data_IF_807389750551
#
_entry.id   IF_807389750551
#
_cell.length_a   1.000
_cell.length_b   1.000
_cell.length_c   1.000
_cell.angle_alpha   90.00
_cell.angle_beta   90.00
_cell.angle_gamma   90.00
#
_symmetry.space_group_name_H-M   'P 1'
#
loop_
_entity.id
_entity.type
_entity.pdbx_description
1 polymer ?
#
# COMPACT_ATOMS: atom_id res chain seq x y z
N UNK A 1 -15.53 -10.85 -28.36
CA UNK A 1 -14.48 -9.78 -27.92
C UNK A 1 -14.23 -9.88 -26.74
N UNK A 2 -14.76 -10.01 -25.73
CA UNK A 2 -15.10 -9.65 -24.30
C UNK A 2 -13.72 -11.07 -23.54
N UNK A 3 -14.56 -12.38 -24.10
CA UNK A 3 -14.09 -13.63 -23.49
C UNK A 3 -12.54 -13.67 -24.30
N UNK A 4 -12.54 -13.44 -25.08
CA UNK A 4 -11.13 -13.59 -26.09
C UNK A 4 -9.98 -12.40 -25.33
N UNK A 5 -10.65 -10.94 -24.46
CA UNK A 5 -9.52 -10.20 -24.01
C UNK A 5 -9.33 -10.96 -22.61
N UNK A 6 -9.81 -11.92 -21.40
CA UNK A 6 -9.33 -12.83 -20.52
C UNK A 6 -8.33 -13.64 -20.74
N UNK A 7 -8.43 -14.45 -22.25
CA UNK A 7 -7.97 -15.34 -22.82
C UNK A 7 -6.67 -15.47 -22.92
N UNK A 8 -6.44 -13.48 -23.36
CA UNK A 8 -4.96 -13.16 -23.93
C UNK A 8 -4.68 -12.59 -22.99
N UNK A 9 -4.94 -12.06 -21.89
CA UNK A 9 -4.77 -11.37 -20.71
C UNK A 9 -4.41 -12.57 -20.06
N UNK A 10 -5.07 -14.07 -19.90
CA UNK A 10 -4.31 -14.99 -18.91
C UNK A 10 -3.29 -15.46 -20.15
N UNK A 11 -3.23 -15.11 -21.36
CA UNK A 11 -1.54 -16.10 -21.56
C UNK A 11 -0.03 -14.93 -21.39
N UNK A 12 -0.86 -13.94 -21.30
CA UNK A 12 0.34 -12.94 -21.41
C UNK A 12 0.58 -12.91 -19.71
N UNK A 13 -0.17 -12.90 -18.60
CA UNK A 13 -0.38 -13.06 -17.42
C UNK A 13 0.92 -13.82 -17.21
N UNK A 14 0.80 -15.54 -17.58
CA UNK A 14 1.57 -16.49 -17.63
C UNK A 14 3.40 -16.32 -18.49
N UNK A 15 3.32 -15.36 -19.01
CA UNK A 15 4.25 -14.99 -19.74
C UNK A 15 5.17 -14.15 -18.92
N UNK A 16 4.71 -13.42 -18.41
CA UNK A 16 5.21 -12.51 -17.30
C UNK A 16 5.63 -12.54 -15.54
N UNK A 17 5.04 -13.98 -15.60
CA UNK A 17 5.25 -14.16 -14.15
C UNK A 17 5.94 -15.33 -14.34
N UNK A 18 5.86 -16.41 -15.40
CA UNK A 18 6.60 -17.81 -15.24
C UNK A 18 8.17 -17.78 -14.60
N UNK A 19 8.51 -18.60 -13.83
CA UNK A 19 10.12 -18.42 -13.92
C UNK A 19 10.99 -16.84 -13.34
N UNK A 20 9.78 -16.04 -13.53
CA UNK A 20 10.20 -14.49 -13.24
C UNK A 20 10.31 -13.90 -12.10
N UNK A 21 11.10 -13.61 -11.47
CA UNK A 21 10.97 -12.52 -10.65
C UNK A 21 10.17 -11.16 -11.08
N UNK A 22 9.89 -10.14 -9.59
CA UNK A 22 9.15 -9.10 -9.60
C UNK A 22 10.34 -7.85 -10.27
N UNK A 23 9.57 -7.51 -11.48
CA UNK A 23 10.35 -6.46 -11.90
C UNK A 23 9.16 -5.52 -13.18
N UNK A 24 9.02 -5.44 -14.47
CA UNK A 24 8.80 -4.47 -14.85
C UNK A 24 7.80 -5.46 -15.35
N UNK A 25 7.28 -6.81 -15.48
CA UNK A 25 6.13 -7.55 -14.86
C UNK A 25 5.06 -6.75 -14.39
N UNK A 26 5.28 -6.22 -13.37
CA UNK A 26 3.65 -5.37 -12.44
C UNK A 26 3.62 -4.45 -13.25
N UNK A 27 4.70 -3.72 -13.48
CA UNK A 27 3.93 -2.63 -14.99
C UNK A 27 3.01 -3.16 -15.76
N UNK A 28 3.32 -4.14 -16.51
CA UNK A 28 2.51 -4.65 -17.39
C UNK A 28 1.70 -5.77 -16.83
N UNK A 29 1.27 -5.99 -15.98
CA UNK A 29 0.33 -6.35 -15.32
C UNK A 29 -0.46 -4.84 -14.75
N UNK A 30 -0.57 -4.22 -14.48
CA UNK A 30 -0.89 -3.02 -14.08
C UNK A 30 -1.82 -2.54 -15.29
N UNK A 31 -1.40 -2.36 -16.29
CA UNK A 31 -2.10 -1.94 -17.87
C UNK A 31 -2.94 -3.14 -18.27
N UNK A 32 -2.93 -4.03 -18.16
CA UNK A 32 -3.31 -5.47 -18.22
C UNK A 32 -4.94 -5.47 -17.05
N UNK A 33 -4.44 -5.59 -16.15
CA UNK A 33 -5.76 -5.29 -15.25
C UNK A 33 -6.78 -4.02 -15.68
N UNK A 34 -5.95 -2.81 -15.81
CA UNK A 34 -6.66 -1.78 -15.98
C UNK A 34 -7.46 -1.96 -17.48
N UNK A 35 -6.88 -2.67 -18.72
CA UNK A 35 -7.85 -2.79 -19.98
C UNK A 35 -8.90 -4.04 -19.82
N UNK A 36 -8.57 -4.87 -18.71
CA UNK A 36 -9.36 -5.68 -18.09
C UNK A 36 -10.73 -4.78 -17.30
N UNK A 37 -10.10 -4.08 -16.44
CA UNK A 37 -11.29 -3.17 -15.57
C UNK A 37 -12.43 -2.15 -16.72
N UNK A 38 -11.61 -1.90 -17.87
CA UNK A 38 -12.20 -0.66 -18.63
C UNK A 38 -13.70 -1.35 -19.61
N UNK A 39 -12.47 -2.47 -20.34
CA UNK A 39 -13.61 -3.34 -21.65
C UNK A 39 -14.89 -3.69 -20.52
N UNK A 40 -14.89 -4.22 -19.25
CA UNK A 40 -15.68 -4.90 -18.95
C UNK A 40 -16.76 -3.74 -17.83
N UNK A 41 -16.40 -2.54 -17.34
CA UNK A 41 -17.02 -1.96 -16.59
C UNK A 41 -16.50 -0.50 -16.89
N UNK A 42 -16.51 0.27 -17.91
CA UNK A 42 -16.87 1.36 -19.48
C UNK A 42 -17.66 2.40 -17.84
N UNK A 43 -18.99 1.99 -17.78
CA UNK A 43 -19.18 3.02 -16.85
C UNK A 43 -18.88 3.59 -15.60
N UNK A 44 -18.25 2.59 -14.95
CA UNK A 44 -17.79 3.14 -13.77
C UNK A 44 -16.56 3.97 -13.95
N UNK A 45 -15.46 4.08 -15.03
CA UNK A 45 -14.60 4.62 -15.29
C UNK A 45 -14.71 6.13 -16.32
N UNK A 46 -15.96 6.64 -15.67
CA UNK A 46 -16.67 7.80 -16.50
C UNK A 46 -16.66 8.86 -15.33
N UNK A 47 -16.19 8.14 -13.88
CA UNK A 47 -16.45 8.84 -12.83
C UNK A 47 -14.93 9.21 -12.33
N UNK A 48 -14.94 10.62 -11.98
CA UNK A 48 -13.27 11.03 -11.47
C UNK A 48 -12.54 10.43 -10.38
N UNK A 49 -13.36 9.55 -9.68
CA UNK A 49 -12.84 8.96 -9.05
C UNK A 49 -12.37 7.99 -9.00
N UNK A 50 -12.67 6.88 -10.03
CA UNK A 50 -12.59 5.92 -10.83
C UNK A 50 -10.91 6.12 -11.47
N UNK A 51 -10.80 7.15 -12.17
CA UNK A 51 -9.55 7.53 -13.01
C UNK A 51 -8.69 8.07 -12.29
N UNK A 52 -9.08 8.32 -10.90
CA UNK A 52 -7.49 8.77 -10.37
C UNK A 52 -7.20 7.76 -9.12
N UNK A 53 -8.06 6.57 -8.81
CA UNK A 53 -7.46 5.60 -7.99
C UNK A 53 -6.94 5.02 -9.35
N UNK A 54 -7.10 5.04 -10.94
CA UNK A 54 -6.20 4.12 -12.02
C UNK A 54 -4.78 4.78 -11.94
N UNK A 55 -5.04 6.14 -11.85
CA UNK A 55 -3.84 6.76 -11.69
C UNK A 55 -3.08 6.84 -10.56
N UNK A 56 -3.43 6.38 -9.31
CA UNK A 56 -2.49 5.89 -8.56
C UNK A 56 -2.33 4.20 -8.32
N UNK A 57 -2.70 3.23 -9.52
CA UNK A 57 -2.27 2.05 -9.35
C UNK A 57 -1.20 2.59 -10.36
N UNK A 58 -1.08 3.07 -11.46
CA UNK A 58 -0.47 3.60 -12.49
C UNK A 58 0.76 4.21 -11.62
N UNK A 59 0.70 5.44 -10.62
CA UNK A 59 1.80 5.57 -9.91
C UNK A 59 2.68 4.49 -9.44
N UNK A 60 2.15 3.79 -8.16
CA UNK A 60 2.45 2.85 -7.83
C UNK A 60 3.25 1.79 -8.76
N UNK A 61 2.76 1.38 -9.56
CA UNK A 61 3.46 0.61 -10.92
C UNK A 61 4.52 1.20 -11.01
N UNK A 62 4.77 2.13 -11.88
CA UNK A 62 5.85 2.45 -12.36
C UNK A 62 7.19 3.35 -11.45
N UNK A 63 6.54 3.34 -10.19
CA UNK A 63 7.46 3.82 -9.04
C UNK A 63 7.97 2.41 -8.59
N UNK A 64 7.44 1.32 -8.46
CA UNK A 64 8.08 -0.26 -8.34
C UNK A 64 8.67 -0.61 -9.31
N UNK A 65 8.83 -0.14 -10.94
CA UNK A 65 9.40 -0.29 -11.85
C UNK A 65 10.84 0.68 -11.47
N UNK A 66 11.01 1.35 -11.13
CA UNK A 66 12.10 2.58 -11.04
C UNK A 66 13.10 2.42 -10.14
N UNK A 67 12.41 1.93 -8.90
CA UNK A 67 12.51 1.79 -7.63
C UNK A 67 12.87 -0.07 -6.86
N UNK A 68 12.13 -0.83 -7.80
CA UNK A 68 11.96 -2.18 -6.91
C UNK A 68 12.07 -2.09 -5.76
N UNK A 69 11.34 -1.72 -5.02
CA UNK A 69 11.14 -1.20 -3.69
C UNK A 69 10.37 -1.73 -2.81
N UNK A 70 9.96 -2.88 -1.81
CA UNK A 70 9.03 -3.41 -1.11
C UNK A 70 7.95 -2.64 -0.88
N UNK A 71 8.19 -1.30 -0.19
CA UNK A 71 6.97 0.30 -0.14
C UNK A 71 5.89 0.41 -1.17
N UNK A 72 6.65 0.29 -2.72
CA UNK A 72 6.10 0.37 -3.95
C UNK A 72 5.36 -0.83 -4.15
N UNK A 73 6.01 -1.70 -4.02
CA UNK A 73 4.76 -3.19 -4.06
C UNK A 73 3.17 -2.78 -3.23
N UNK A 74 3.77 -2.77 -2.04
CA UNK A 74 2.99 -2.40 -1.00
C UNK A 74 1.78 -1.47 -1.30
N UNK A 75 2.35 -0.32 -1.90
CA UNK A 75 1.14 0.77 -2.56
C UNK A 75 0.26 0.16 -3.70
N UNK A 76 1.42 -0.53 -4.40
CA UNK A 76 0.71 -1.26 -6.33
C UNK A 76 -0.24 -2.30 -5.49
N UNK A 77 0.03 -3.19 -4.28
CA UNK A 77 -1.05 -3.84 -3.68
C UNK A 77 -2.29 -3.39 -3.30
N UNK A 78 -2.02 -2.02 -2.54
CA UNK A 78 -3.34 -1.85 -1.86
C UNK A 78 -3.64 -0.94 -2.56
N UNK A 79 -3.04 0.06 -3.60
CA UNK A 79 -3.67 0.72 -5.23
C UNK A 79 -4.64 -0.21 -6.04
N UNK A 80 -4.45 -1.54 -5.91
CA UNK A 80 -4.83 -2.48 -6.88
C UNK A 80 -6.25 -2.75 -6.31
N UNK A 81 -5.94 -3.08 -5.15
CA UNK A 81 -7.47 -3.76 -4.27
C UNK A 81 -7.83 -2.46 -4.26
N UNK A 82 -7.71 -1.08 -3.75
CA UNK A 82 -8.56 -0.03 -3.87
C UNK A 82 -9.33 0.61 -5.49
N UNK A 83 -8.84 0.53 -6.67
CA UNK A 83 -9.76 0.11 -7.47
C UNK A 83 -10.32 -0.54 -8.04
N UNK A 84 -9.76 -2.14 -7.72
CA UNK A 84 -10.90 -2.97 -7.67
C UNK A 84 -12.30 -3.07 -7.16
N UNK A 85 -11.79 -3.50 -5.92
CA UNK A 85 -13.28 -2.61 -4.69
C UNK A 85 -13.89 -1.32 -5.15
N UNK A 86 -13.38 -0.19 -5.44
CA UNK A 86 -14.06 0.94 -5.49
C UNK A 86 -15.17 0.75 -7.22
N UNK A 87 -14.49 -0.13 -8.09
CA UNK A 87 -15.42 -1.04 -9.28
C UNK A 87 -16.42 -1.59 -8.96
N UNK A 88 -16.65 -2.58 -7.26
CA UNK A 88 -17.31 -3.02 -7.39
C UNK A 88 -18.44 -1.97 -6.98
N UNK A 89 -18.45 -1.24 -6.04
CA UNK A 89 -19.71 -0.29 -5.36
C UNK A 89 -19.25 1.41 -5.43
N UNK A 90 -19.47 2.38 -6.09
CA UNK A 90 -19.56 3.62 -5.73
C UNK A 90 -19.48 4.01 -4.75
N UNK A 91 -18.56 4.85 -4.35
CA UNK A 91 -18.67 5.91 -3.13
C UNK A 91 -18.74 5.34 -1.78
N UNK A 92 -18.05 4.02 -1.49
CA UNK A 92 -17.45 3.55 -0.82
C UNK A 92 -16.08 4.04 0.10
N UNK A 93 -16.09 3.48 1.26
CA UNK A 93 -15.06 3.94 1.77
C UNK A 93 -13.52 3.02 1.58
N UNK A 94 -12.15 3.39 1.45
CA UNK A 94 -10.88 2.77 1.03
C UNK A 94 -10.84 1.76 2.07
N UNK A 95 -11.24 1.35 2.93
CA UNK A 95 -11.48 0.20 3.70
C UNK A 95 -12.12 -0.94 3.41
N UNK A 96 -13.39 -0.40 3.44
CA UNK A 96 -14.06 -1.42 2.28
C UNK A 96 -13.44 -1.41 0.95
N UNK A 97 -13.39 -0.60 0.22
CA UNK A 97 -12.15 -1.33 -1.44
C UNK A 97 -11.65 -2.14 -1.21
N UNK A 98 -10.69 -1.68 -0.11
CA UNK A 98 -9.64 -2.79 0.13
C UNK A 98 -10.39 -4.18 0.70
N UNK A 99 -11.49 -4.55 1.43
CA UNK A 99 -12.09 -6.01 2.10
C UNK A 99 -12.83 -6.27 0.09
N UNK A 100 -13.22 -4.97 -0.24
CA UNK A 100 -14.00 -5.89 -1.81
C UNK A 100 -13.29 -6.05 -3.02
N UNK A 101 -11.76 -5.36 -3.22
CA UNK A 101 -11.13 -5.97 -3.79
C UNK A 101 -10.46 -6.92 -3.63
N UNK A 102 -9.83 -7.29 -2.14
CA UNK A 102 -9.71 -8.36 -1.70
C UNK A 102 -10.43 -9.88 -2.06
N UNK A 103 -11.70 -9.19 -1.59
CA UNK A 103 -12.72 -10.69 -1.66
C UNK A 103 -12.81 -10.81 -3.27
N UNK A 104 -13.37 -10.16 -4.04
CA UNK A 104 -12.73 -10.05 -5.86
C UNK A 104 -11.91 -10.56 -6.07
N UNK A 105 -10.47 -10.48 -5.81
CA UNK A 105 -9.40 -11.18 -6.06
C UNK A 105 -9.36 -12.55 -5.93
N UNK A 106 -9.72 -12.98 -4.49
CA UNK A 106 -10.06 -14.22 -4.20
C UNK A 106 -11.05 -15.05 -4.17
N UNK A 107 -12.55 -14.49 -4.34
CA UNK A 107 -13.41 -15.19 -4.22
C UNK A 107 -14.49 -14.69 -5.17
N UNK A 108 -14.19 -14.06 -6.20
CA UNK A 108 -15.21 -13.45 -6.75
C UNK A 108 -16.02 -14.39 -7.91
N UNK A 109 -15.43 -15.23 -8.55
CA UNK A 109 -16.06 -16.22 -8.71
C UNK A 109 -16.74 -17.10 -8.29
N UNK A 110 -16.30 -17.82 -7.28
CA UNK A 110 -17.40 -18.69 -6.51
C UNK A 110 -18.35 -18.14 -5.49
N UNK A 111 -18.34 -16.54 -5.41
CA UNK A 111 -19.35 -15.85 -4.85
C UNK A 111 -20.47 -15.81 -6.00
N UNK A 112 -20.32 -15.67 -7.25
CA UNK A 112 -20.69 -15.55 -8.31
C UNK A 112 -21.83 -16.56 -8.65
N UNK A 113 -21.17 -18.08 -8.86
CA UNK A 113 -21.49 -18.77 -8.80
C UNK A 113 -22.31 -20.08 -7.60
N UNK A 114 -22.03 -19.74 -6.46
CA UNK A 114 -22.66 -20.38 -5.18
C UNK A 114 -23.08 -19.08 -4.31
N UNK A 115 -23.12 -18.46 -4.24
CA UNK A 115 -24.19 -16.95 -3.54
C UNK A 115 -25.37 -17.67 -3.93
N UNK A 116 -26.61 -17.76 -3.53
CA UNK A 116 -27.65 -18.28 -3.64
C UNK A 116 -28.30 -16.58 -3.60
N UNK A 117 -27.95 -15.48 -4.52
CA UNK A 117 -28.47 -14.20 -4.77
C UNK A 117 -30.51 -14.93 -4.97
N UNK A 118 -31.23 -13.97 -3.85
CA UNK A 118 -32.87 -14.21 -3.41
C UNK A 118 -33.01 -13.10 -4.99
N UNK A 119 -32.33 -12.65 -5.70
CA UNK A 119 -32.96 -11.85 -6.67
C UNK A 119 -32.78 -12.50 -8.07
N UNK A 120 -34.63 -12.88 -8.15
CA UNK A 120 -34.90 -13.19 -9.60
C UNK A 120 -34.55 -12.81 -10.63
N UNK A 121 -33.10 -13.15 -11.42
CA UNK A 121 -32.51 -12.88 -12.73
C UNK A 121 -32.86 -14.01 -13.31
N UNK A 122 -34.17 -14.79 -13.93
CA UNK A 122 -34.32 -15.82 -14.75
C UNK A 122 -33.45 -16.32 -15.57
N UNK A 123 -32.54 -17.83 -15.07
CA UNK A 123 -31.98 -18.47 -15.82
C UNK A 123 -32.43 -18.45 -17.10
N UNK A 124 -31.90 -17.11 -18.18
CA UNK A 124 -31.96 -17.58 -19.56
C UNK A 124 -30.51 -18.95 -19.77
N UNK A 125 -31.97 -20.16 -20.64
CA UNK A 125 -31.26 -21.14 -20.60
C UNK A 125 -29.59 -21.13 -21.20
N UNK A 126 -28.43 -21.44 -20.56
CA UNK A 126 -27.24 -21.69 -21.14
C UNK A 126 -27.45 -22.22 -22.25
N UNK A 127 -27.30 -21.65 -23.26
CA UNK A 127 -26.68 -22.45 -24.82
C UNK A 127 -25.39 -23.02 -24.14
N UNK A 128 -25.52 -24.63 -24.49
CA UNK A 128 -24.76 -25.89 -24.00
C UNK A 128 -23.51 -25.22 -25.13
N UNK A 129 -22.47 -24.89 -24.46
CA UNK A 129 -21.30 -24.88 -25.43
C UNK A 129 -20.79 -26.01 -25.55
N UNK A 130 -21.08 -26.35 -27.41
CA UNK A 130 -21.15 -27.64 -27.32
C UNK A 130 -19.07 -27.59 -27.49
N UNK A 131 -18.84 -28.28 -26.21
CA UNK A 131 -17.30 -28.19 -26.55
C UNK A 131 -16.54 -29.32 -27.21
N UNK A 132 -17.65 -30.68 -28.13
CA UNK A 132 -17.37 -31.12 -29.14
C UNK A 132 -16.89 -30.56 -30.15
N UNK A 133 -18.05 -29.25 -30.38
CA UNK A 133 -17.78 -28.65 -31.54
C UNK A 133 -16.74 -27.85 -31.39
N UNK A 134 -16.37 -27.41 -30.62
CA UNK A 134 -14.94 -25.92 -30.08
C UNK A 134 -13.48 -27.12 -30.59
N UNK A 135 -13.81 -28.45 -30.07
CA UNK A 135 -12.57 -29.23 -29.91
C UNK A 135 -12.46 -29.34 -31.36
N UNK A 136 -13.63 -29.73 -32.53
CA UNK A 136 -13.15 -30.09 -33.88
C UNK A 136 -12.92 -28.81 -34.37
N UNK A 137 -13.63 -27.47 -34.20
CA UNK A 137 -13.23 -26.11 -34.88
C UNK A 137 -11.66 -25.60 -34.50
N UNK A 138 -11.24 -25.93 -33.14
CA UNK A 138 -9.59 -25.79 -33.41
C UNK A 138 -8.59 -26.70 -33.44
N UNK A 139 -9.32 -27.86 -33.58
CA UNK A 139 -8.46 -29.64 -33.54
C UNK A 139 -8.26 -29.89 -34.76
N UNK A 140 -9.36 -29.78 -35.44
CA UNK A 140 -9.05 -30.01 -36.82
C UNK A 140 -8.28 -28.76 -37.82
N UNK A 141 -8.43 -27.73 -37.79
CA UNK A 141 -7.53 -26.72 -38.76
C UNK A 141 -6.10 -27.11 -38.03
N UNK A 142 -5.85 -27.02 -36.56
CA UNK A 142 -4.57 -27.17 -36.13
C UNK A 142 -3.70 -28.30 -36.50
N UNK A 143 -4.25 -29.58 -36.55
CA UNK A 143 -4.21 -30.73 -36.58
C UNK A 143 -3.43 -30.66 -38.52
N UNK A 144 -4.24 -30.50 -39.01
CA UNK A 144 -3.93 -30.07 -40.47
C UNK A 144 -2.59 -28.92 -40.67
N UNK A 145 -2.77 -27.75 -40.32
CA UNK A 145 -1.22 -26.95 -40.13
C UNK A 145 -0.29 -27.58 -39.76
N UNK A 146 -0.50 -28.56 -38.64
CA UNK A 146 0.90 -29.34 -37.97
C UNK A 146 1.35 -30.49 -39.31
N UNK A 147 0.56 -31.32 -39.98
CA UNK A 147 0.98 -32.03 -41.20
C UNK A 147 1.21 -30.96 -42.35
N UNK A 148 0.95 -29.85 -42.50
CA UNK A 148 1.30 -29.24 -43.43
C UNK A 148 2.52 -28.16 -43.09
N UNK A 149 2.88 -27.72 -42.10
CA UNK A 149 3.93 -27.44 -41.67
C UNK A 149 5.26 -28.86 -41.26
N UNK A 150 4.86 -30.07 -41.29
CA UNK A 150 5.52 -31.29 -41.27
C UNK A 150 6.05 -31.45 -43.12
N UNK A 151 5.13 -31.07 -43.89
CA UNK A 151 5.53 -31.57 -45.03
C UNK A 151 6.57 -30.53 -45.73
N UNK A 152 6.18 -29.07 -45.12
CA UNK A 152 7.09 -27.75 -45.96
C UNK A 152 8.59 -27.94 -44.95
N UNK A 153 8.59 -27.92 -43.98
CA UNK A 153 9.78 -28.85 -43.37
C UNK A 153 10.20 -29.99 -44.23
N UNK A 154 9.68 -30.99 -44.82
CA UNK A 154 10.80 -31.78 -45.33
C UNK A 154 10.82 -31.49 -46.63
N UNK A 155 9.89 -30.50 -47.26
CA UNK A 155 10.51 -29.74 -48.79
C UNK A 155 11.17 -28.43 -49.13
N UNK A 156 11.49 -27.69 -47.76
CA UNK A 156 12.61 -26.49 -47.80
C UNK A 156 13.35 -26.38 -46.97
N UNK A 157 14.32 -26.77 -46.85
CA UNK A 157 15.56 -26.57 -45.92
C UNK A 157 15.73 -25.56 -45.04
N UNK A 158 14.99 -24.15 -45.50
CA UNK A 158 14.91 -22.84 -45.34
C UNK A 158 13.67 -22.63 -44.30
N UNK A 159 12.71 -23.07 -44.61
CA UNK A 159 11.66 -23.57 -43.82
C UNK A 159 12.17 -23.87 -42.41
N UNK A 160 12.38 -25.01 -43.10
CA UNK A 160 13.00 -26.11 -41.60
C UNK A 160 14.00 -25.38 -40.66
N UNK A 161 14.62 -24.95 -40.78
CA UNK A 161 15.58 -23.74 -40.23
C UNK A 161 15.02 -22.84 -39.30
N UNK A 162 14.26 -21.67 -39.61
CA UNK A 162 12.88 -21.33 -39.69
C UNK A 162 12.27 -22.03 -38.13
N UNK A 163 11.51 -22.90 -38.56
CA UNK A 163 11.07 -23.19 -37.46
C UNK A 163 11.89 -24.34 -36.21
N UNK A 164 12.66 -24.64 -36.51
CA UNK A 164 13.73 -25.07 -35.44
C UNK A 164 13.80 -24.29 -34.26
N UNK A 165 14.21 -22.97 -34.87
CA UNK A 165 14.36 -21.87 -34.15
C UNK A 165 13.31 -20.98 -32.63
N UNK A 166 12.08 -22.34 -33.64
CA UNK A 166 10.72 -21.73 -32.62
C UNK A 166 10.66 -22.52 -31.54
N UNK A 167 11.54 -22.35 -30.21
CA UNK A 167 11.37 -22.99 -29.14
C UNK A 167 9.85 -22.93 -28.07
N UNK A 168 9.07 -24.06 -28.38
CA UNK A 168 7.92 -23.96 -27.07
C UNK A 168 8.06 -24.58 -25.99
N UNK A 169 9.17 -25.27 -25.59
CA UNK A 169 9.74 -25.78 -24.23
C UNK A 169 9.53 -25.40 -23.14
N UNK A 170 9.10 -24.19 -23.22
CA UNK A 170 8.91 -23.28 -22.03
C UNK A 170 7.09 -23.64 -21.36
N UNK A 171 6.62 -23.85 -22.52
CA UNK A 171 4.75 -24.54 -22.22
C UNK A 171 4.62 -25.76 -22.12
N UNK A 172 4.99 -26.00 -20.04
CA UNK A 172 4.93 -26.99 -19.85
C UNK A 172 3.86 -26.71 -18.58
N UNK A 173 3.23 -28.29 -17.84
CA UNK A 173 2.10 -28.05 -16.78
C UNK A 173 1.45 -26.81 -16.69
N UNK A 174 3.23 -26.97 -15.42
CA UNK A 174 3.32 -25.29 -14.48
C UNK A 174 2.91 -24.21 -15.11
N UNK A 175 3.16 -23.78 -16.31
CA UNK A 175 2.82 -22.55 -17.45
C UNK A 175 1.36 -22.59 -17.77
N UNK A 176 0.95 -23.62 -17.86
CA UNK A 176 -0.27 -23.92 -18.34
C UNK A 176 -1.71 -23.71 -17.33
N UNK A 177 -0.97 -24.13 -15.69
CA UNK A 177 -1.69 -23.98 -14.51
C UNK A 177 -1.66 -22.52 -14.30
N UNK A 178 -0.42 -22.05 -14.62
CA UNK A 178 -0.22 -20.73 -14.69
C UNK A 178 -1.47 -19.52 -15.34
N UNK A 179 -1.79 -20.46 -16.10
CA UNK A 179 -2.66 -19.46 -17.22
C UNK A 179 -3.71 -19.59 -16.83
N UNK A 180 -4.49 -20.76 -16.16
CA UNK A 180 -5.27 -21.20 -15.82
C UNK A 180 -5.64 -20.26 -14.67
N UNK A 181 -4.75 -20.27 -13.52
CA UNK A 181 -4.80 -18.99 -12.32
C UNK A 181 -4.94 -17.62 -12.72
N UNK A 182 -4.18 -17.14 -13.70
CA UNK A 182 -4.69 -15.87 -14.44
C UNK A 182 -5.63 -15.78 -15.13
N UNK A 183 -6.44 -16.81 -16.20
CA UNK A 183 -7.81 -17.04 -16.32
C UNK A 183 -8.84 -16.46 -15.07
N UNK A 184 -8.44 -17.12 -14.00
CA UNK A 184 -9.14 -17.03 -12.83
C UNK A 184 -9.01 -16.00 -12.41
N UNK A 185 -8.13 -15.39 -12.05
CA UNK A 185 -7.91 -13.65 -11.59
C UNK A 185 -7.83 -12.23 -12.42
N UNK A 186 -8.09 -12.86 -14.01
CA UNK A 186 -9.10 -11.31 -14.77
C UNK A 186 -10.17 -11.86 -15.15
N UNK A 187 -10.74 -13.20 -14.41
CA UNK A 187 -12.39 -13.09 -14.57
C UNK A 187 -12.84 -12.31 -13.64
N UNK A 188 -12.27 -12.77 -12.12
CA UNK A 188 -12.85 -12.25 -10.82
C UNK A 188 -12.66 -10.74 -10.81
N UNK A 189 -11.38 -10.10 -11.50
CA UNK A 189 -11.19 -8.55 -11.84
C UNK A 189 -12.66 -8.10 -12.31
N UNK A 190 -12.97 -8.75 -13.63
CA UNK A 190 -13.12 -8.39 -14.70
C UNK A 190 -14.98 -8.07 -14.38
N UNK A 191 -15.03 -8.79 -13.14
CA UNK A 191 -16.90 -8.71 -12.83
C UNK A 191 -16.39 -8.36 -10.94
N UNK A 192 -16.03 -7.25 -10.24
CA UNK A 192 -15.75 -7.50 -9.18
C UNK A 192 -17.30 -7.17 -8.59
N UNK A 193 -16.85 -7.44 -7.45
CA UNK A 193 -17.92 -8.02 -6.14
C UNK A 193 -17.84 -7.25 -5.28
N UNK A 194 -18.70 -6.94 -4.62
CA UNK A 194 -19.36 -6.39 -3.44
C UNK A 194 -19.28 -7.21 -1.95
N UNK A 195 -19.38 -6.94 -1.28
CA UNK A 195 -19.11 -7.84 0.29
C UNK A 195 -20.09 -7.30 0.94
N UNK A 196 -21.58 -7.88 0.92
CA UNK A 196 -22.52 -7.53 2.16
C UNK A 196 -22.47 -8.19 3.44
N UNK A 197 -23.06 -7.52 4.43
CA UNK A 197 -23.49 -6.19 4.85
C UNK A 197 -22.96 -5.32 5.16
N UNK A 198 -21.18 -5.60 4.85
CA UNK A 198 -20.17 -4.59 5.12
C UNK A 198 -20.21 -3.58 4.01
N UNK A 199 -20.36 -3.59 2.97
CA UNK A 199 -20.17 -2.39 1.78
C UNK A 199 -21.66 -1.91 2.35
N UNK A 200 -23.06 -2.64 1.97
CA UNK A 200 -24.21 -1.28 2.45
C UNK A 200 -24.57 -0.71 3.52
N UNK A 201 -23.62 -0.95 4.70
CA UNK A 201 -23.49 -0.62 5.95
C UNK A 201 -22.60 0.74 5.71
N UNK A 202 -21.60 0.06 5.28
CA UNK A 202 -20.64 1.29 4.66
C UNK A 202 -21.34 2.56 4.17
N UNK A 203 -22.00 2.53 2.95
CA UNK A 203 -22.80 3.40 2.83
C UNK A 203 -23.70 4.15 2.24
N UNK A 204 -24.48 3.18 3.63
CA UNK A 204 -25.95 4.14 4.21
C UNK A 204 -25.62 4.44 5.52
N UNK A 205 -23.72 4.75 5.89
CA UNK A 205 -23.53 4.93 7.29
C UNK A 205 -23.51 6.32 7.23
N UNK A 206 -23.82 7.31 7.32
CA UNK A 206 -23.54 9.08 7.23
C UNK A 206 -22.55 9.60 8.10
N UNK A 207 -21.51 10.61 8.13
CA UNK A 207 -20.72 11.47 8.53
C UNK A 207 -21.05 11.71 10.17
N UNK A 208 -22.34 11.87 10.36
CA UNK A 208 -22.65 12.82 11.40
C UNK A 208 -23.21 11.86 12.57
N UNK A 209 -22.80 12.20 13.80
CA UNK A 209 -23.73 11.89 14.79
C UNK A 209 -25.33 12.09 15.19
N UNK A 210 -26.33 11.09 15.45
CA UNK A 210 -27.55 11.96 15.39
C UNK A 210 -27.94 11.43 16.82
N UNK A 211 -28.24 12.20 17.62
CA UNK A 211 -29.24 11.89 18.97
C UNK A 211 -29.72 10.51 19.13
N UNK A 212 -29.30 9.71 20.25
CA UNK A 212 -30.69 8.59 20.22
C UNK A 212 -31.38 9.44 21.49
N UNK A 213 -32.78 8.55 21.22
CA UNK A 213 -33.90 9.26 22.00
C UNK A 213 -33.75 8.66 23.35
N UNK A 214 -33.44 8.06 23.48
CA UNK A 214 -33.67 7.54 25.35
C UNK A 214 -32.61 8.38 25.80
N UNK A 215 -32.54 9.76 26.73
CA UNK A 215 -32.18 10.03 27.58
C UNK A 215 -32.06 9.55 28.82
N UNK A 216 -31.39 8.88 29.25
CA UNK A 216 -31.13 9.03 30.81
C UNK A 216 -29.85 10.05 31.35
N UNK A 217 -30.61 11.07 31.49
CA UNK A 217 -30.26 12.43 31.94
C UNK A 217 -28.62 12.12 32.88
N UNK A 218 -29.26 11.56 34.08
CA UNK A 218 -28.45 11.07 35.48
C UNK A 218 -26.97 9.72 34.84
N UNK A 219 -27.30 9.43 34.26
CA UNK A 219 -26.13 8.56 33.48
C UNK A 219 -25.09 9.64 32.70
N UNK A 220 -25.66 10.45 31.70
CA UNK A 220 -25.27 11.73 31.20
C UNK A 220 -24.45 12.02 31.88
N UNK A 221 -25.06 12.75 33.03
CA UNK A 221 -24.08 13.61 33.82
C UNK A 221 -23.03 13.07 34.41
N UNK A 222 -22.98 11.78 35.12
CA UNK A 222 -22.33 10.80 35.37
C UNK A 222 -20.88 10.56 34.43
N UNK A 223 -21.25 10.29 33.41
CA UNK A 223 -20.32 10.29 32.53
C UNK A 223 -19.26 11.43 32.14
N UNK A 224 -20.12 12.70 31.86
CA UNK A 224 -19.94 13.75 31.95
C UNK A 224 -18.81 14.08 33.20
N UNK A 225 -19.32 13.58 34.26
CA UNK A 225 -18.63 14.12 35.64
C UNK A 225 -16.84 13.45 35.54
N UNK A 226 -17.03 11.88 35.18
CA UNK A 226 -16.16 11.16 35.37
C UNK A 226 -15.14 11.75 34.08
N UNK A 227 -15.83 12.28 32.77
CA UNK A 227 -15.15 12.59 31.47
C UNK A 227 -14.09 13.45 32.14
N UNK A 228 -14.89 14.69 32.83
CA UNK A 228 -13.98 15.79 32.99
C UNK A 228 -13.04 15.74 34.51
N UNK A 229 -13.14 14.54 35.48
CA UNK A 229 -12.13 14.39 36.27
C UNK A 229 -10.99 13.72 35.45
N UNK A 230 -10.99 12.39 34.24
CA UNK A 230 -10.23 12.03 34.02
C UNK A 230 -9.16 13.04 33.27
N UNK A 231 -10.27 13.60 32.04
CA UNK A 231 -9.00 14.41 31.08
C UNK A 231 -8.11 15.69 32.33
N UNK A 232 -8.61 16.12 33.13
CA UNK A 232 -8.78 16.98 33.64
C UNK A 232 -7.37 15.99 34.77
N UNK A 233 -7.31 14.97 34.81
CA UNK A 233 -5.68 14.48 36.08
C UNK A 233 -5.19 14.38 34.73
N UNK A 234 -5.25 13.23 33.54
CA UNK A 234 -4.38 13.48 32.32
C UNK A 234 -4.12 14.57 31.40
N UNK A 235 -4.60 15.42 31.91
CA UNK A 235 -4.02 16.87 30.93
C UNK A 235 -3.19 17.45 32.12
N UNK A 236 -3.07 17.23 33.13
CA UNK A 236 -2.20 17.63 34.07
C UNK A 236 -0.84 16.77 33.92
N UNK A 237 -0.74 15.43 34.05
CA UNK A 237 0.01 14.35 33.83
C UNK A 237 1.06 14.70 32.67
N UNK A 238 0.05 15.11 31.56
CA UNK A 238 1.45 15.60 30.37
C UNK A 238 1.79 16.63 30.23
N UNK A 239 1.26 17.63 30.79
CA UNK A 239 1.66 18.83 31.42
C UNK A 239 2.82 18.82 32.37
N UNK A 240 2.64 17.90 32.73
CA UNK A 240 3.99 17.74 34.04
C UNK A 240 5.19 17.13 33.45
N UNK A 241 4.32 15.81 31.72
CA UNK A 241 5.84 15.45 31.51
C UNK A 241 5.90 15.67 30.43
N UNK A 242 5.44 16.74 29.80
CA UNK A 242 6.45 17.91 28.73
C UNK A 242 6.93 18.83 29.88
N UNK A 243 6.97 19.46 30.98
CA UNK A 243 8.17 19.82 31.44
C UNK A 243 8.63 19.65 32.10
N UNK A 244 8.93 18.06 32.48
CA UNK A 244 10.01 17.25 32.49
C UNK A 244 10.47 17.11 31.08
N UNK A 245 10.36 17.02 30.31
CA UNK A 245 10.88 16.40 29.03
C UNK A 245 11.31 17.67 28.28
N UNK A 246 10.86 18.93 28.43
CA UNK A 246 11.72 19.81 27.77
C UNK A 246 12.91 20.54 28.66
N UNK A 247 12.88 20.44 30.08
CA UNK A 247 14.14 20.88 31.11
C UNK A 247 15.16 19.89 30.30
N UNK A 248 14.99 18.25 30.17
CA UNK A 248 15.50 17.28 29.87
C UNK A 248 16.35 18.13 28.74
N UNK A 249 15.80 18.20 27.48
CA UNK A 249 15.74 18.59 26.30
C UNK A 249 17.09 19.60 26.49
N UNK A 250 16.84 20.74 27.37
CA UNK A 250 17.55 21.96 27.70
C UNK A 250 18.84 21.38 28.36
N UNK A 251 19.01 20.57 29.28
CA UNK A 251 20.05 19.74 30.14
C UNK A 251 20.80 19.03 29.44
N UNK A 252 20.39 18.22 27.99
CA UNK A 252 21.16 17.41 26.87
C UNK A 252 22.22 17.82 26.37
N UNK A 253 23.02 19.36 26.68
CA UNK A 253 24.14 19.70 25.25
C UNK A 253 25.01 19.03 24.90
N UNK A 254 25.70 17.66 25.97
CA UNK A 254 26.91 17.45 26.39
C UNK A 254 26.53 15.64 26.47
N UNK A 255 25.66 15.09 26.16
CA UNK A 255 25.37 13.48 26.44
C UNK A 255 25.62 12.32 25.46
N UNK A 256 26.80 11.85 25.39
CA UNK A 256 27.68 10.84 24.31
C UNK A 256 26.13 10.41 24.01
N UNK A 257 26.48 9.82 22.53
CA UNK A 257 25.86 8.96 21.25
C UNK A 257 25.15 8.01 21.96
N UNK A 258 25.84 7.10 23.23
CA UNK A 258 25.29 6.09 23.07
C UNK A 258 23.74 6.04 24.49
N UNK A 259 24.06 7.52 25.00
CA UNK A 259 23.03 7.42 26.02
C UNK A 259 21.60 7.54 25.32
N UNK A 260 21.61 7.80 24.66
CA UNK A 260 20.64 8.95 23.65
C UNK A 260 20.13 7.69 23.04
N UNK A 261 21.09 6.26 22.47
CA UNK A 261 20.14 5.41 21.58
C UNK A 261 19.26 4.52 22.12
N UNK A 262 19.48 3.79 23.04
CA UNK A 262 18.71 3.56 24.49
C UNK A 262 17.52 3.89 24.31
N UNK A 263 17.61 5.25 25.24
CA UNK A 263 16.53 6.04 25.47
C UNK A 263 15.59 6.69 24.72
N UNK A 264 16.10 7.03 23.72
CA UNK A 264 15.24 7.30 22.07
C UNK A 264 14.45 6.14 21.87
N UNK A 265 15.21 5.38 21.59
CA UNK A 265 14.16 4.05 20.98
C UNK A 265 12.93 3.44 21.82
N UNK A 266 12.97 3.11 23.34
CA UNK A 266 12.23 2.86 23.93
C UNK A 266 10.99 4.07 24.33
N UNK A 267 11.69 5.46 24.48
CA UNK A 267 10.65 6.49 24.28
C UNK A 267 10.45 7.07 23.67
N UNK A 268 10.67 6.87 22.31
CA UNK A 268 9.86 7.04 21.24
C UNK A 268 8.45 6.02 21.33
N UNK A 269 8.49 4.90 21.11
CA UNK A 269 7.60 3.92 21.02
C UNK A 269 6.29 3.70 22.14
N UNK A 270 7.35 4.26 23.79
CA UNK A 270 5.63 4.74 24.09
C UNK A 270 5.17 6.08 24.26
N UNK A 271 5.66 7.04 23.84
CA UNK A 271 5.02 8.41 23.34
C UNK A 271 4.19 7.76 21.82
N UNK A 272 4.45 7.10 21.16
CA UNK A 272 3.68 6.02 20.41
C UNK A 272 2.51 5.98 20.96
N UNK A 273 2.80 5.38 21.91
CA UNK A 273 1.24 4.29 22.19
C UNK A 273 0.22 5.10 23.48
N UNK A 274 0.85 6.33 23.77
CA UNK A 274 0.26 6.94 24.56
C UNK A 274 -0.58 8.22 23.97
N UNK A 275 -0.46 8.73 22.77
CA UNK A 275 -1.18 9.79 21.81
C UNK A 275 -2.15 8.57 21.06
N UNK A 276 -1.55 7.28 20.71
CA UNK A 276 -3.02 6.22 20.42
C UNK A 276 -3.91 6.22 21.46
N UNK A 277 -3.31 5.83 22.89
CA UNK A 277 -4.21 5.82 24.36
C UNK A 277 -5.12 7.28 24.11
N UNK A 278 -4.51 8.21 23.94
CA UNK A 278 -5.38 9.85 24.07
C UNK A 278 -6.02 9.98 23.33
N UNK A 279 -6.24 9.78 21.67
CA UNK A 279 -7.35 9.44 20.88
C UNK A 279 -8.25 8.55 21.09
N UNK A 280 -8.11 7.57 21.71
CA UNK A 280 -8.74 6.23 21.91
C UNK A 280 -9.74 6.81 23.23
N UNK A 281 -9.35 7.70 24.38
CA UNK A 281 -10.33 8.78 25.16
C UNK A 281 -10.80 9.31 24.94
N UNK A 282 -10.78 10.13 23.54
CA UNK A 282 -11.90 10.96 23.33
C UNK A 282 -12.75 10.57 22.82
N UNK A 283 -12.29 9.74 21.26
CA UNK A 283 -13.33 8.55 21.11
C UNK A 283 -14.50 8.14 22.00
N UNK A 284 -14.02 7.75 23.11
CA UNK A 284 -15.07 7.19 23.98
C UNK A 284 -15.84 7.74 24.53
N UNK A 285 -15.23 8.98 25.10
CA UNK A 285 -16.38 10.18 25.67
C UNK A 285 -16.88 11.14 24.61
N UNK A 286 -16.96 11.31 23.29
CA UNK A 286 -17.38 11.79 22.08
C UNK A 286 -17.94 10.77 21.39
N UNK A 287 -18.34 9.34 21.67
CA UNK A 287 -18.42 8.28 20.75
C UNK A 287 -20.48 8.57 20.75
N UNK A 288 -21.45 9.38 21.20
CA UNK A 288 -22.17 9.58 21.19
C UNK A 288 -23.15 10.73 21.95
N UNK A 289 -24.09 10.56 22.81
CA UNK A 289 -25.33 11.42 23.53
C UNK A 289 -24.68 12.88 23.77
N UNK A 290 -23.30 12.39 24.32
CA UNK A 290 -22.43 13.16 25.48
C UNK A 290 -22.23 14.75 24.59
N UNK A 291 -22.07 14.38 23.06
CA UNK A 291 -21.77 15.26 22.60
C UNK A 291 -23.23 16.78 22.31
N UNK A 292 -24.63 15.64 22.55
CA UNK A 292 -25.55 17.05 22.35
C UNK A 292 -25.88 17.21 24.05
N UNK A 293 -25.43 16.79 25.26
CA UNK A 293 -25.15 17.63 26.57
C UNK A 293 -25.05 18.64 26.24
N UNK A 294 -25.96 19.44 27.29
CA UNK A 294 -25.77 20.90 27.52
C UNK A 294 -25.07 21.45 27.98
N UNK A 295 -24.17 20.45 29.42
CA UNK A 295 -23.11 21.38 29.97
C UNK A 295 -21.75 20.09 29.70
N UNK A 296 -21.47 19.92 28.33
CA UNK A 296 -20.32 19.40 27.76
C UNK A 296 -19.02 20.35 27.73
N UNK A 297 -18.96 21.67 28.21
CA UNK A 297 -18.53 22.59 27.43
C UNK A 297 -17.16 23.03 28.12
N UNK A 298 -17.02 22.05 29.37
CA UNK A 298 -16.01 22.27 30.19
C UNK A 298 -15.15 20.48 29.84
N UNK A 299 -15.80 19.60 29.24
CA UNK A 299 -15.60 18.41 28.70
C UNK A 299 -14.75 18.74 27.55
N UNK A 300 -15.84 18.92 26.43
CA UNK A 300 -14.77 19.59 25.29
C UNK A 300 -13.38 20.76 25.32
N UNK A 301 -13.84 21.59 26.21
CA UNK A 301 -12.38 22.64 26.32
C UNK A 301 -11.47 21.40 26.80
N UNK A 302 -11.41 20.85 27.94
CA UNK A 302 -10.06 20.16 28.20
C UNK A 302 -10.07 19.06 27.15
N UNK A 303 -10.42 18.55 26.36
CA UNK A 303 -10.20 17.84 25.34
C UNK A 303 -9.78 18.40 24.35
N UNK A 304 -10.41 19.87 24.19
CA UNK A 304 -9.15 20.64 23.16
C UNK A 304 -8.02 20.71 23.57
N UNK A 305 -7.33 21.06 25.28
CA UNK A 305 -6.81 21.24 25.91
C UNK A 305 -5.57 20.26 25.92
N UNK A 306 -6.32 19.07 25.81
CA UNK A 306 -5.61 17.61 25.92
C UNK A 306 -5.35 17.43 24.06
N UNK A 307 -5.70 17.82 23.41
CA UNK A 307 -4.94 17.27 22.23
C UNK A 307 -4.08 18.79 21.70
N UNK A 308 -4.09 19.76 22.13
CA UNK A 308 -3.06 20.62 22.06
C UNK A 308 -2.00 20.34 22.66
N UNK A 309 -1.74 19.75 23.49
CA UNK A 309 -0.83 19.30 24.38
C UNK A 309 -0.07 17.79 23.94
N UNK A 310 -1.19 17.47 23.57
CA UNK A 310 -0.83 16.03 22.32
C UNK A 310 -0.32 16.39 21.11
N UNK A 311 -0.46 17.53 20.74
CA UNK A 311 0.04 18.49 19.53
C UNK A 311 1.51 18.89 20.03
N UNK A 312 1.88 19.14 20.69
CA UNK A 312 3.38 19.97 21.20
C UNK A 312 4.29 18.82 22.21
N UNK A 313 3.64 17.76 22.38
CA UNK A 313 4.11 16.19 22.34
C UNK A 313 5.07 15.81 21.06
N UNK A 314 3.71 15.55 20.32
CA UNK A 314 4.47 15.51 19.01
C UNK A 314 5.41 16.03 17.88
N UNK A 315 5.52 17.62 18.32
CA UNK A 315 6.50 18.27 17.70
C UNK A 315 7.51 17.91 18.74
N UNK A 316 8.03 18.09 20.06
CA UNK A 316 9.08 17.39 21.03
C UNK A 316 9.69 16.04 20.32
N UNK A 317 8.89 15.47 19.84
CA UNK A 317 9.39 13.89 19.73
C UNK A 317 10.02 14.30 18.32
N UNK A 318 9.33 15.06 17.09
CA UNK A 318 9.89 15.35 16.01
C UNK A 318 11.88 16.08 15.85
N UNK A 319 10.97 16.97 17.21
CA UNK A 319 12.21 17.50 17.45
C UNK A 319 13.93 16.72 17.76
N UNK A 320 13.41 15.62 18.97
CA UNK A 320 14.49 14.92 18.87
C UNK A 320 14.61 13.42 17.95
N UNK A 321 13.98 12.92 17.15
CA UNK A 321 14.29 12.41 16.11
C UNK A 321 15.34 13.42 15.36
N UNK A 322 14.92 14.52 14.89
CA UNK A 322 15.55 14.85 14.07
C UNK A 322 17.06 15.31 14.83
N UNK A 323 16.93 15.96 16.00
CA UNK A 323 18.56 15.71 16.31
C UNK A 323 19.09 14.39 16.38
N UNK A 324 18.37 13.49 16.05
CA UNK A 324 19.13 12.28 15.83
C UNK A 324 19.58 11.81 14.81
N UNK A 325 19.42 12.01 14.06
CA UNK A 325 19.08 12.28 12.47
C UNK A 325 20.10 13.15 11.99
N UNK A 326 20.49 13.90 12.90
CA UNK A 326 21.54 14.88 12.31
C UNK A 326 22.15 14.16 12.68
N UNK A 327 23.11 13.36 13.72
CA UNK A 327 24.25 12.76 14.96
C UNK A 327 24.24 11.39 13.74
N UNK A 328 23.39 10.78 13.41
CA UNK A 328 23.52 9.35 12.94
C UNK A 328 22.97 9.20 11.64
N UNK A 329 22.62 10.38 10.92
CA UNK A 329 21.93 10.08 9.53
C UNK A 329 20.34 9.73 9.66
N UNK A 330 19.80 9.19 8.31
CA UNK A 330 18.72 8.42 8.31
C UNK A 330 18.64 7.23 8.10
N UNK A 331 17.63 6.39 9.01
CA UNK A 331 17.16 4.75 8.91
C UNK A 331 16.29 5.10 8.43
N UNK A 332 15.29 3.60 8.15
CA UNK A 332 14.19 3.46 7.57
C UNK A 332 13.04 3.87 9.19
N UNK A 333 13.55 3.47 10.45
CA UNK A 333 13.33 3.32 11.59
C UNK A 333 12.92 4.96 11.48
N UNK A 334 13.67 6.03 11.75
CA UNK A 334 13.51 7.53 11.97
C UNK A 334 12.84 7.98 10.85
N UNK A 335 13.27 7.90 9.58
CA UNK A 335 11.77 7.95 8.74
C UNK A 335 10.78 7.42 9.04
N UNK A 336 10.28 6.04 9.46
CA UNK A 336 8.88 5.85 9.49
C UNK A 336 8.24 6.63 11.08
N UNK A 337 9.78 6.99 12.01
CA UNK A 337 9.02 7.74 12.94
C UNK A 337 8.36 9.57 12.88
N UNK A 338 9.10 10.06 11.87
CA UNK A 338 8.49 11.23 11.13
C UNK A 338 7.31 10.58 10.42
N UNK A 339 6.64 9.95 9.70
CA UNK A 339 5.93 9.76 8.85
C UNK A 339 4.77 9.20 9.67
N UNK A 340 5.15 8.22 11.24
CA UNK A 340 4.24 8.20 11.89
C UNK A 340 3.58 9.42 12.48
N UNK A 341 4.23 10.50 12.92
CA UNK A 341 4.27 11.55 13.60
C UNK A 341 3.16 12.57 12.63
N UNK A 342 3.63 12.39 11.27
CA UNK A 342 2.83 12.82 10.04
C UNK A 342 1.36 12.80 10.48
N UNK A 343 1.25 11.41 10.47
CA UNK A 343 0.14 10.72 10.63
C UNK A 343 -0.67 10.87 11.90
N UNK A 344 -0.07 11.13 12.75
CA UNK A 344 -0.68 11.27 14.42
C UNK A 344 -1.11 12.78 14.15
N UNK A 345 -0.11 14.01 13.97
CA UNK A 345 -0.95 15.33 13.59
C UNK A 345 -2.29 15.31 12.98
N UNK A 346 -2.86 14.46 11.67
CA UNK A 346 -3.45 14.69 10.89
C UNK A 346 -4.83 13.76 11.49
N UNK A 347 -4.27 12.74 12.55
CA UNK A 347 -5.79 12.50 13.61
C UNK A 347 -5.74 12.95 14.43
N UNK A 348 -4.73 13.55 14.96
CA UNK A 348 -5.37 14.80 16.28
C UNK A 348 -6.43 15.69 15.76
N UNK A 349 -5.43 15.86 14.53
CA UNK A 349 -6.54 17.60 13.57
C UNK A 349 -8.22 16.92 13.46
N UNK A 350 -8.14 15.42 12.57
CA UNK A 350 -9.36 15.17 12.45
C UNK A 350 -10.46 14.34 13.52
N UNK A 351 -9.57 14.23 15.02
CA UNK A 351 -9.93 14.13 16.17
C UNK A 351 -10.78 15.50 16.55
N UNK A 352 -10.21 16.61 16.04
CA UNK A 352 -10.64 17.76 16.75
C UNK A 352 -11.82 18.23 16.00
N UNK A 353 -12.07 18.19 14.53
CA UNK A 353 -12.73 18.10 13.69
C UNK A 353 -14.09 17.63 13.89
N UNK A 354 -13.76 16.45 14.38
CA UNK A 354 -14.82 15.33 14.71
C UNK A 354 -15.55 16.05 16.39
N UNK A 355 -14.94 16.34 17.20
CA UNK A 355 -15.45 16.98 18.29
C UNK A 355 -16.40 18.29 18.03
N UNK A 356 -15.68 19.18 16.96
CA UNK A 356 -16.31 20.51 16.71
C UNK A 356 -17.61 20.24 16.22
N UNK A 357 -17.45 19.53 14.97
CA UNK A 357 -18.44 18.94 14.08
C UNK A 357 -19.18 18.04 14.33
N UNK A 358 -19.24 17.14 15.41
CA UNK A 358 -20.15 16.30 16.13
C UNK A 358 -20.26 15.52 15.09
N UNK A 359 -18.99 14.50 14.69
CA UNK A 359 -18.72 13.58 13.43
C UNK A 359 -18.63 11.63 14.41
N UNK A 360 -19.28 10.99 13.53
CA UNK A 360 -18.64 9.67 13.98
C UNK A 360 -17.91 9.08 14.27
N UNK A 361 -17.40 7.89 14.80
CA UNK A 361 -16.25 7.03 14.48
C UNK A 361 -16.24 6.91 12.45
N UNK A 362 -16.88 6.25 11.99
CA UNK A 362 -17.07 6.36 10.63
C UNK A 362 -16.39 7.40 9.99
N UNK A 363 -16.52 8.88 10.06
CA UNK A 363 -16.34 10.27 9.15
C UNK A 363 -14.16 10.01 9.48
N UNK A 364 -13.80 9.51 11.13
CA UNK A 364 -12.92 9.69 11.34
C UNK A 364 -11.66 8.18 10.70
N UNK A 365 -12.73 7.14 11.07
CA UNK A 365 -11.79 6.26 9.69
C UNK A 365 -11.63 6.66 8.61
N UNK A 366 -12.62 6.79 7.56
CA UNK A 366 -12.81 7.67 6.09
C UNK A 366 -11.90 8.10 6.18
N UNK A 367 -11.63 9.25 6.78
CA UNK A 367 -10.58 10.75 6.47
C UNK A 367 -9.02 10.18 6.66
N UNK A 368 -9.14 9.62 8.00
CA UNK A 368 -7.53 9.35 8.24
C UNK A 368 -7.07 7.40 7.57
N UNK A 369 -7.78 6.73 7.34
CA UNK A 369 -7.51 5.58 6.00
C UNK A 369 -7.48 6.35 4.32
N UNK A 370 -8.43 7.46 3.83
CA UNK A 370 -7.57 8.20 3.30
C UNK A 370 -6.21 8.91 2.79
N UNK A 371 -6.35 9.18 3.96
CA UNK A 371 -4.57 9.98 4.21
C UNK A 371 -3.96 8.74 3.85
N UNK A 372 -4.02 8.05 5.42
CA UNK A 372 -2.87 7.12 5.24
C UNK A 372 -2.69 6.39 4.00
N UNK A 373 -3.54 6.22 3.17
CA UNK A 373 -3.31 5.68 1.77
C UNK A 373 -2.58 6.79 0.81
N UNK A 374 -2.67 7.85 0.92
CA UNK A 374 -2.29 8.56 0.30
C UNK A 374 -1.05 8.96 0.25
N UNK A 375 -0.74 9.23 1.43
CA UNK A 375 0.86 9.46 1.93
C UNK A 375 1.57 8.27 2.04
N UNK A 376 1.15 6.75 1.93
CA UNK A 376 1.71 5.62 1.38
C UNK A 376 1.77 5.96 -0.04
N UNK A 377 0.98 6.44 -1.26
CA UNK A 377 1.20 6.28 -2.06
C UNK A 377 1.92 7.50 -2.81
N UNK A 378 2.47 8.39 -2.32
CA UNK A 378 3.14 9.70 -1.75
C UNK A 378 4.91 9.25 -1.53
N UNK A 379 4.75 8.13 -0.61
CA UNK A 379 6.06 7.92 0.02
C UNK A 379 6.74 6.95 -1.06
N UNK A 380 6.01 6.09 -1.61
CA UNK A 380 6.49 5.19 -2.80
C UNK A 380 6.92 5.88 -3.75
N UNK A 381 7.15 6.85 -4.36
CA UNK A 381 7.77 7.89 -5.43
C UNK A 381 8.82 8.02 -4.84
N UNK A 382 9.55 8.12 -4.21
CA UNK A 382 10.66 8.41 -3.48
C UNK A 382 11.73 7.16 -3.39
N UNK A 383 13.30 7.22 -4.06
CA UNK A 383 14.05 6.54 -3.55
C UNK A 383 14.55 6.36 -2.35
N UNK A 384 13.74 5.95 -0.94
CA UNK A 384 14.35 6.02 0.57
C UNK A 384 15.85 5.64 0.36
N UNK A 385 16.22 3.92 0.03
CA UNK A 385 17.55 3.81 0.12
C UNK A 385 18.74 4.50 -0.68
N UNK A 386 18.20 5.44 -1.43
CA UNK A 386 19.51 6.36 -2.40
C UNK A 386 19.31 7.78 -1.78
N UNK A 387 18.30 7.81 -0.89
CA UNK A 387 18.51 8.77 -0.07
C UNK A 387 18.83 9.14 1.11
N UNK A 388 18.47 8.02 1.81
CA UNK A 388 19.55 7.87 2.73
C UNK A 388 20.89 7.78 2.90
N UNK A 389 21.03 6.88 1.82
CA UNK A 389 22.24 6.93 1.71
C UNK A 389 22.89 8.49 1.38
N UNK A 390 22.69 9.07 0.22
CA UNK A 390 23.24 10.45 -0.15
C UNK A 390 23.34 11.11 1.04
N UNK A 391 22.16 11.33 1.81
CA UNK A 391 22.53 12.04 3.18
C UNK A 391 23.34 11.59 3.47
N UNK A 392 23.20 10.46 4.45
CA UNK A 392 24.02 9.78 5.90
C UNK A 392 25.30 9.84 5.23
N UNK A 393 26.04 9.99 3.74
CA UNK A 393 27.47 10.04 3.33
C UNK A 393 27.50 11.55 3.41
N UNK A 394 27.32 12.59 3.17
CA UNK A 394 27.48 13.89 2.65
C UNK A 394 27.22 14.46 3.92
N UNK A 395 26.26 14.37 4.83
CA UNK A 395 25.96 15.22 6.26
C UNK A 395 25.63 14.71 7.48
N UNK A 396 25.98 13.24 7.64
CA UNK A 396 25.91 12.54 9.04
C UNK A 396 27.23 12.71 9.84
N UNK A 397 27.20 13.06 11.06
CA UNK A 397 28.58 13.28 11.76
C UNK A 397 29.24 11.78 12.26
N UNK A 398 28.32 10.57 12.53
CA UNK A 398 28.75 9.48 12.73
C UNK A 398 27.46 8.02 11.36
N UNK A 399 28.41 7.81 10.47
CA UNK A 399 28.02 7.11 9.75
C UNK A 399 28.33 5.60 9.93
N UNK A 400 26.69 5.18 9.90
CA UNK A 400 27.15 3.54 10.36
C UNK A 400 27.15 2.81 8.90
N UNK A 401 28.36 2.66 8.59
CA UNK A 401 28.60 1.82 6.94
C UNK A 401 27.95 0.79 6.54
N UNK A 402 28.19 -0.14 7.80
CA UNK A 402 27.11 -1.62 7.97
C UNK A 402 25.69 -1.47 6.98
N UNK A 403 25.22 -0.24 7.85
CA UNK A 403 24.31 0.16 7.97
C UNK A 403 23.47 -0.23 6.17
N UNK A 404 24.12 1.15 5.84
CA UNK A 404 24.41 1.75 4.41
C UNK A 404 24.39 0.30 3.44
N UNK A 405 25.50 -0.35 3.65
CA UNK A 405 25.82 -1.75 2.84
C UNK A 405 24.64 -2.49 2.75
N UNK A 406 24.10 -2.38 4.20
CA UNK A 406 22.68 -3.94 4.07
C UNK A 406 21.62 -3.16 3.59
N UNK A 407 21.09 -1.88 3.09
CA UNK A 407 20.27 -1.54 2.11
C UNK A 407 19.84 -2.21 1.15
N UNK A 408 18.99 -2.51 0.84
CA UNK A 408 18.71 -2.77 -0.38
C UNK A 408 19.39 -2.21 -1.85
N UNK A 409 19.52 -2.80 -3.04
CA UNK A 409 20.39 -2.63 -4.17
C UNK A 409 19.94 -1.23 -4.84
N UNK A 410 19.19 -0.36 -4.36
CA UNK A 410 18.84 0.40 -5.09
C UNK A 410 19.77 1.89 -4.35
N UNK A 411 20.59 1.39 -3.42
CA UNK A 411 21.24 2.95 -3.30
C UNK A 411 22.63 2.03 -4.05
N UNK A 412 22.73 1.00 -4.73
CA UNK A 412 24.21 0.95 -4.88
C UNK A 412 25.07 2.01 -5.84
N UNK A 413 24.33 2.24 -6.98
CA UNK A 413 25.09 3.12 -7.39
C UNK A 413 25.72 4.41 -6.79
N UNK A 414 25.23 5.14 -6.24
CA UNK A 414 25.19 6.12 -5.12
C UNK A 414 26.46 5.64 -4.49
N UNK A 415 26.72 4.38 -3.74
CA UNK A 415 27.38 4.15 -2.42
C UNK A 415 28.81 4.04 -4.11
N UNK A 416 28.70 3.30 -5.28
CA UNK A 416 29.84 3.67 -6.12
C UNK A 416 30.27 5.03 -6.61
N UNK A 417 29.48 5.68 -6.90
CA UNK A 417 29.89 7.20 -6.84
C UNK A 417 30.04 7.92 -5.97
N UNK A 418 30.15 7.70 -4.76
CA UNK A 418 30.93 8.43 -3.70
C UNK A 418 32.14 7.79 -3.33
N UNK A 419 32.57 6.09 -4.10
CA UNK A 419 33.76 5.57 -3.96
C UNK A 419 34.80 6.72 -4.34
N UNK A 420 33.98 6.84 -5.44
CA UNK A 420 34.79 7.15 -7.18
C UNK A 420 35.14 8.71 -6.97
N UNK A 421 34.99 9.77 -6.28
CA UNK A 421 35.05 10.74 -5.28
C UNK A 421 35.80 11.03 -3.94
N UNK A 422 35.73 10.21 -3.28
CA UNK A 422 36.01 10.20 -1.95
C UNK A 422 37.29 9.11 -1.75
N UNK A 423 38.37 9.37 -1.25
CA UNK A 423 39.30 8.53 -0.33
C UNK A 423 38.91 7.74 0.89
N UNK A 424 37.65 6.15 0.40
CA UNK A 424 37.37 5.54 1.54
C UNK A 424 38.98 4.56 1.48
N UNK A 425 38.48 4.53 3.41
CA UNK A 425 39.11 2.86 3.69
C UNK A 425 38.87 1.37 2.89
N UNK A 426 40.37 0.95 2.62
CA UNK A 426 40.12 -0.20 1.17
C UNK A 426 39.35 -1.39 1.95
N UNK A 427 38.99 -1.59 3.15
CA UNK A 427 37.78 -2.47 3.86
C UNK A 427 36.41 -2.21 3.20
N UNK A 428 36.22 -0.62 3.23
CA UNK A 428 34.96 0.11 2.65
C UNK A 428 34.48 -0.49 1.75
N UNK A 429 35.70 -0.41 0.32
CA UNK A 429 35.64 0.44 -0.87
C UNK A 429 35.52 -1.39 -1.20
N UNK A 430 36.19 -2.35 -1.05
CA UNK A 430 35.90 -3.63 -1.03
C UNK A 430 34.43 -4.06 -0.61
N UNK A 431 33.93 -3.73 0.73
CA UNK A 431 32.52 -4.04 0.43
C UNK A 431 31.64 -3.50 -0.26
N UNK A 432 31.65 -1.74 -0.98
CA UNK A 432 30.79 -1.10 -1.70
C UNK A 432 30.87 -2.34 -3.43
N UNK A 433 32.38 -2.67 -3.57
CA UNK A 433 32.64 -3.25 -4.89
C UNK A 433 31.95 -4.86 -5.01
N UNK A 434 31.92 -5.46 -4.01
CA UNK A 434 31.28 -6.66 -3.74
C UNK A 434 29.80 -6.08 -4.07
N UNK A 435 29.49 -5.64 -3.21
CA UNK A 435 27.71 -5.14 -3.38
C UNK A 435 27.41 -4.81 -4.74
N UNK A 436 28.14 -3.93 -5.76
CA UNK A 436 28.12 -3.24 -6.91
C UNK A 436 28.17 -4.81 -7.50
N UNK A 437 29.46 -5.24 -7.72
CA UNK A 437 29.02 -6.34 -8.66
C UNK A 437 28.50 -7.40 -8.23
N UNK A 438 28.00 -8.07 -7.40
CA UNK A 438 26.69 -8.58 -6.94
C UNK A 438 25.35 -8.10 -7.83
N UNK A 439 25.36 -6.88 -7.59
CA UNK A 439 24.10 -6.41 -8.25
C UNK A 439 24.04 -6.00 -10.17
N UNK A 440 25.40 -5.82 -10.41
CA UNK A 440 25.38 -5.84 -11.86
C UNK A 440 25.41 -7.13 -12.37
N UNK A 441 25.64 -8.36 -11.97
CA UNK A 441 25.96 -9.53 -12.32
C UNK A 441 24.33 -9.82 -12.21
N UNK A 442 23.57 -9.70 -11.42
CA UNK A 442 22.04 -9.56 -10.93
C UNK A 442 21.31 -8.98 -11.94
N UNK A 443 21.55 -7.84 -12.67
CA UNK A 443 21.06 -7.31 -13.40
C UNK A 443 21.01 -7.95 -15.00
N UNK A 444 22.55 -8.43 -14.94
CA UNK A 444 22.80 -8.87 -16.69
C UNK A 444 22.14 -10.08 -16.55
N UNK A 445 21.88 -10.62 -15.54
CA UNK A 445 20.85 -12.13 -16.09
C UNK A 445 19.44 -12.35 -15.53
N UNK A 446 19.03 -11.09 -15.65
CA UNK A 446 17.55 -10.46 -15.57
C UNK A 446 16.83 -10.82 -17.08
N UNK A 447 15.62 -10.83 -17.09
CA UNK A 447 15.10 -11.09 -18.36
C UNK A 447 14.28 -10.37 -18.34
N UNK A 448 13.69 -9.53 -19.16
CA UNK A 448 13.11 -8.26 -19.93
C UNK A 448 11.89 -8.27 -19.41
N UNK A 449 11.08 -9.28 -18.43
CA UNK A 449 10.09 -9.13 -17.69
C UNK A 449 10.61 -8.90 -15.93
N UNK A 450 11.74 -8.68 -16.05
CA UNK A 450 12.22 -8.93 -15.02
C UNK A 450 13.06 -6.94 -14.76
N UNK A 451 12.90 -6.71 -15.74
CA UNK A 451 14.02 -5.34 -15.66
C UNK A 451 13.07 -4.57 -14.91
N UNK A 452 14.04 -3.74 -14.40
CA UNK A 452 13.75 -2.36 -13.78
C UNK A 452 14.60 -1.37 -14.61
N UNK A 453 14.62 -0.33 -13.61
CA UNK A 453 14.72 1.36 -14.23
C UNK A 453 16.60 0.93 -14.06
N UNK A 454 16.82 0.31 -13.32
CA UNK A 454 18.82 -0.24 -13.04
C UNK A 454 19.18 -1.03 -14.19
N UNK A 455 18.31 -1.77 -14.76
CA UNK A 455 18.97 -2.50 -16.08
C UNK A 455 19.27 -1.52 -17.58
N UNK A 456 18.69 -0.38 -17.21
CA UNK A 456 19.09 0.42 -18.74
C UNK A 456 20.25 1.34 -18.27
N UNK A 457 20.86 1.06 -16.99
CA UNK A 457 21.82 1.89 -17.28
C UNK A 457 23.26 0.96 -17.07
N UNK A 458 23.00 -0.15 -17.67
CA UNK A 458 24.08 -0.89 -18.11
C UNK A 458 24.47 -0.97 -19.72
N UNK A 459 23.32 -0.21 -20.42
CA UNK A 459 23.34 -0.58 -21.98
C UNK A 459 24.16 0.98 -22.18
#
# INVERSE_FOLDING_TARGET
MKKVTLIIGSILFSTLFYEQSLGLNITFFCLITLAVLITYNLKAFKRKSTVAYSLLYVISAISFFFFNSNLALIANILSFLTLVGHVSELNTSIYVNWLNGFYTFVAGFFHRNFAIDKTEDRVKPKKDIDYVQWIKIIGIPLAVITIFISLYRKGNPVFNDLINKIDFGFINFQWILLSFFGYYLLYNISKPVKVDPATSLDKNTNNNLTQKHELLLTTLKKENQLGVVLIALLNLLILFFLITDFTFLLSTKDLRASVYSNQVHSGINALIASIVMAIAIILYFFRGNLNFYKENTHLKMLAYIWIVLNLILVINTAIKDCQYIYYFGFTYKRIGVLMYLLLTVIGLTTTAIKVKNIKNLWYLLRVNTITAFAILVISCTINWDAHITHYNLNFAKSIDFNYLINLSNNNVFVLKEHCENINLDEEKVRKIENKYNKYIQQLKRNNWQEFNYDNFKLQ
#
